data_IF_810744301882
#
_entry.id   IF_810744301882
#
_cell.length_a   1.000
_cell.length_b   1.000
_cell.length_c   1.000
_cell.angle_alpha   90.00
_cell.angle_beta   90.00
_cell.angle_gamma   90.00
#
_symmetry.space_group_name_H-M   'P 1'
#
loop_
_entity.id
_entity.type
_entity.pdbx_description
1 polymer ?
#
# COMPACT_ATOMS: atom_id res chain seq x y z
N UNK A 1 5.52 12.89 18.12
CA UNK A 1 5.76 11.22 18.13
C UNK A 1 6.96 10.84 18.38
N UNK A 2 7.47 9.73 19.16
CA UNK A 2 8.76 9.08 19.36
C UNK A 2 8.73 8.41 17.54
N UNK A 3 9.30 8.73 16.81
CA UNK A 3 9.41 8.19 15.12
C UNK A 3 9.96 6.98 15.54
N UNK A 4 11.24 7.12 16.45
CA UNK A 4 11.94 6.30 16.52
C UNK A 4 12.11 4.78 17.33
N UNK A 5 11.17 5.02 18.21
CA UNK A 5 10.11 3.75 18.67
C UNK A 5 9.21 3.44 17.72
N UNK A 6 8.58 4.06 17.02
CA UNK A 6 7.28 3.25 16.46
C UNK A 6 8.04 2.83 15.14
N UNK A 7 8.85 2.97 14.73
CA UNK A 7 9.91 2.15 13.70
C UNK A 7 10.67 0.76 13.90
N UNK A 8 11.37 1.11 15.38
CA UNK A 8 11.60 -0.04 15.84
C UNK A 8 10.70 -1.08 15.86
N UNK A 9 9.83 -0.70 16.55
CA UNK A 9 8.76 -1.65 17.19
C UNK A 9 8.28 -2.21 15.60
N UNK A 10 7.69 -1.60 14.85
CA UNK A 10 7.33 -1.88 13.35
C UNK A 10 8.17 -3.36 12.93
N UNK A 11 9.62 -2.95 12.96
CA UNK A 11 10.56 -3.83 12.43
C UNK A 11 10.66 -5.13 13.04
N UNK A 12 10.19 -5.34 14.26
CA UNK A 12 10.43 -6.28 15.06
C UNK A 12 8.95 -7.25 15.04
N UNK A 13 8.08 -6.55 14.47
CA UNK A 13 6.51 -7.01 14.49
C UNK A 13 6.70 -8.58 13.61
N UNK A 14 7.15 -8.43 12.46
CA UNK A 14 6.73 -9.75 11.62
C UNK A 14 7.71 -10.50 12.16
N UNK A 15 9.05 -10.52 12.79
CA UNK A 15 9.99 -10.97 13.50
C UNK A 15 9.77 -12.16 14.78
N UNK A 16 8.38 -11.86 15.68
CA UNK A 16 7.65 -12.38 16.14
C UNK A 16 6.75 -13.86 16.02
N UNK A 17 7.03 -13.60 14.71
CA UNK A 17 6.32 -15.66 14.20
C UNK A 17 6.48 -15.99 12.69
N UNK A 18 7.52 -16.48 12.08
CA UNK A 18 8.11 -16.43 10.88
C UNK A 18 7.52 -17.44 10.54
N UNK A 19 6.98 -18.29 11.22
CA UNK A 19 5.85 -19.64 10.35
C UNK A 19 4.58 -18.82 10.08
N UNK A 20 4.60 -18.19 10.49
CA UNK A 20 3.07 -17.04 9.84
C UNK A 20 3.74 -15.58 8.76
N UNK A 21 4.45 -15.33 8.90
CA UNK A 21 5.59 -14.70 7.61
C UNK A 21 5.57 -16.02 6.02
N UNK A 22 5.96 -17.09 6.07
CA UNK A 22 5.91 -17.57 5.43
C UNK A 22 4.87 -18.28 4.57
N UNK A 23 3.38 -17.87 5.65
CA UNK A 23 2.73 -18.64 5.06
C UNK A 23 1.96 -17.46 4.27
N UNK A 24 2.27 -16.02 4.75
CA UNK A 24 1.53 -15.11 4.26
C UNK A 24 2.40 -14.90 3.05
N UNK A 25 3.47 -15.30 2.87
CA UNK A 25 4.60 -15.34 2.04
C UNK A 25 4.14 -16.46 0.27
N UNK A 26 3.90 -17.63 0.77
CA UNK A 26 3.22 -18.36 0.30
C UNK A 26 1.87 -18.19 -0.55
N UNK A 27 1.13 -17.07 0.28
CA UNK A 27 -0.26 -16.76 -0.51
C UNK A 27 0.28 -15.53 -1.33
N UNK A 28 1.12 -14.64 -0.84
CA UNK A 28 1.53 -13.73 -1.77
C UNK A 28 2.24 -14.51 -3.55
N UNK A 29 3.21 -15.70 -3.11
CA UNK A 29 3.13 -16.30 -4.10
C UNK A 29 2.19 -16.90 -5.07
N UNK A 30 0.94 -17.06 -4.11
CA UNK A 30 -0.28 -17.63 -5.16
C UNK A 30 -1.07 -17.03 -5.28
N UNK A 31 -0.81 -15.55 -5.06
CA UNK A 31 -1.45 -14.39 -5.44
C UNK A 31 -2.43 -14.33 -7.26
N UNK A 32 -1.75 -15.29 -8.04
CA UNK A 32 -2.24 -15.14 -9.46
C UNK A 32 -3.48 -16.19 -9.70
N UNK A 33 -3.99 -16.72 -8.57
CA UNK A 33 -5.16 -17.54 -8.48
C UNK A 33 -6.53 -16.74 -7.80
N UNK A 34 -5.99 -15.07 -7.42
CA UNK A 34 -7.30 -14.63 -7.34
C UNK A 34 -7.26 -14.72 -5.95
N UNK A 35 -8.29 -15.84 -5.46
CA UNK A 35 -8.42 -16.02 -4.24
C UNK A 35 -6.99 -15.88 -3.04
N UNK A 36 -6.54 -16.44 -3.12
CA UNK A 36 -5.03 -15.96 -2.23
C UNK A 36 -4.53 -14.83 -2.16
N UNK A 37 -4.67 -13.81 -3.00
CA UNK A 37 -4.83 -12.44 -3.53
C UNK A 37 -5.09 -11.36 -2.45
N UNK A 38 -6.30 -11.94 -2.51
CA UNK A 38 -7.28 -11.38 -0.97
C UNK A 38 -7.25 -12.14 0.11
N UNK A 39 -6.92 -13.23 0.27
CA UNK A 39 -6.47 -13.77 1.48
C UNK A 39 -5.21 -12.80 2.12
N UNK A 40 -4.21 -12.82 1.04
CA UNK A 40 -3.22 -12.17 1.80
C UNK A 40 -3.21 -10.60 2.70
N UNK A 41 -4.13 -9.99 1.21
CA UNK A 41 -4.35 -8.75 1.46
C UNK A 41 -5.46 -8.59 3.02
N UNK A 42 -6.83 -9.79 2.79
CA UNK A 42 -7.14 -9.60 4.28
C UNK A 42 -6.44 -10.03 5.70
N UNK A 43 -5.27 -10.80 5.47
CA UNK A 43 -4.29 -10.78 6.43
C UNK A 43 -3.44 -9.79 6.75
N UNK A 44 -2.98 -8.97 5.94
CA UNK A 44 -2.33 -7.52 6.21
C UNK A 44 -3.33 -6.29 6.95
N UNK A 45 -4.71 -6.42 6.04
CA UNK A 45 -5.77 -5.53 7.04
C UNK A 45 -5.78 -6.12 8.54
N UNK A 46 -6.25 -7.75 8.66
CA UNK A 46 -6.33 -8.49 10.13
C UNK A 46 -4.97 -8.06 11.20
N UNK A 47 -4.24 -7.67 10.73
CA UNK A 47 -2.45 -7.47 10.99
C UNK A 47 -2.85 -5.79 11.33
N UNK A 48 -3.24 -5.09 10.85
CA UNK A 48 -3.66 -3.35 11.17
C UNK A 48 -4.57 -3.57 12.18
N UNK A 49 -5.66 -4.45 12.24
CA UNK A 49 -6.83 -4.32 13.19
C UNK A 49 -5.54 -4.60 14.37
N UNK A 50 -5.09 -5.68 14.55
CA UNK A 50 -4.32 -6.33 15.88
C UNK A 50 -3.75 -5.14 16.16
N UNK A 51 -2.76 -4.24 15.24
CA UNK A 51 -1.75 -3.42 15.80
C UNK A 51 -2.29 -2.21 15.93
N UNK A 52 -3.55 -2.04 15.82
CA UNK A 52 -4.48 -0.83 16.37
C UNK A 52 -5.25 -0.91 17.87
N UNK A 53 -5.24 -2.65 18.00
CA UNK A 53 -5.58 -3.23 19.29
C UNK A 53 -4.70 -2.96 20.35
N UNK A 54 -3.23 -2.70 19.69
CA UNK A 54 -2.22 -2.75 20.47
C UNK A 54 -1.32 -4.09 20.52
N UNK A 55 -2.34 -5.16 20.20
CA UNK A 55 -1.57 -6.87 20.27
C UNK A 55 -0.13 -6.90 19.56
N UNK A 56 0.16 -7.41 20.52
CA UNK A 56 2.09 -7.80 19.75
C UNK A 56 2.62 -8.76 19.04
N UNK A 57 1.47 -9.67 18.81
CA UNK A 57 1.64 -10.95 18.27
C UNK A 57 1.29 -11.29 16.96
N UNK A 58 1.37 -11.92 16.05
CA UNK A 58 0.98 -11.43 14.48
C UNK A 58 -0.74 -12.46 14.51
N UNK A 59 -1.59 -12.25 13.88
CA UNK A 59 -3.20 -12.81 13.72
C UNK A 59 -2.70 -14.59 12.99
N UNK A 60 -3.69 -15.05 13.68
CA UNK A 60 -3.70 -16.63 13.53
C UNK A 60 -4.13 -16.72 11.81
N UNK A 61 -3.62 -17.58 11.13
CA UNK A 61 -4.32 -17.78 10.28
C UNK A 61 -6.06 -18.79 9.87
N UNK A 62 -6.50 -18.30 10.54
CA UNK A 62 -7.88 -19.36 11.27
C UNK A 62 -9.14 -17.64 10.60
N UNK A 63 -10.15 -18.44 10.41
CA UNK A 63 -11.59 -17.71 9.85
C UNK A 63 -11.40 -16.78 8.27
N UNK A 64 -10.77 -17.98 7.60
CA UNK A 64 -10.17 -17.95 6.01
C UNK A 64 -11.63 -17.03 5.51
N UNK A 65 -12.66 -17.14 5.55
CA UNK A 65 -13.90 -16.41 4.91
C UNK A 65 -13.85 -15.10 5.34
N UNK A 66 -13.84 -15.19 6.57
CA UNK A 66 -13.77 -13.71 6.84
C UNK A 66 -12.45 -12.61 6.69
N UNK A 67 -11.41 -13.13 6.13
CA UNK A 67 -10.32 -12.74 5.60
C UNK A 67 -10.31 -12.40 4.67
N UNK A 68 -10.80 -13.63 3.51
CA UNK A 68 -11.22 -13.01 2.27
C UNK A 68 -11.87 -11.88 2.18
N UNK A 69 -13.02 -11.82 3.00
CA UNK A 69 -14.04 -10.64 2.70
C UNK A 69 -13.57 -9.35 3.64
N UNK A 70 -12.76 -9.33 4.10
CA UNK A 70 -11.91 -8.11 4.40
C UNK A 70 -10.55 -7.55 3.39
N UNK A 71 -10.22 -8.91 2.94
CA UNK A 71 -9.42 -8.40 1.63
C UNK A 71 -10.22 -7.82 -0.05
N UNK A 72 -11.32 -8.20 0.40
CA UNK A 72 -12.39 -7.82 -0.81
C UNK A 72 -12.79 -6.28 -0.26
N UNK A 73 -12.95 -5.65 0.78
CA UNK A 73 -13.49 -4.38 1.27
C UNK A 73 -12.21 -3.80 1.26
N UNK A 74 -11.08 -4.38 1.59
CA UNK A 74 -9.73 -3.32 1.31
C UNK A 74 -9.63 -3.32 -0.39
N UNK A 75 -9.32 -4.19 -1.22
CA UNK A 75 -9.66 -4.03 -2.19
C UNK A 75 -10.81 -2.87 -2.94
N UNK A 76 -11.87 -3.26 -2.32
CA UNK A 76 -12.80 -2.39 -3.26
C UNK A 76 -12.70 -0.56 -2.75
N UNK A 77 -12.23 -0.63 -1.14
CA UNK A 77 -11.79 0.84 -0.96
C UNK A 77 -10.40 1.21 -1.65
N UNK A 78 -9.78 0.35 -2.31
CA UNK A 78 -8.22 0.81 -3.08
C UNK A 78 -8.59 1.02 -4.38
N UNK A 79 -9.58 0.57 -4.92
CA UNK A 79 -10.21 0.96 -6.53
C UNK A 79 -10.75 2.03 -6.31
N UNK A 80 -11.93 2.47 -5.14
CA UNK A 80 -12.29 3.49 -4.86
C UNK A 80 -11.25 5.11 -4.74
N UNK A 81 -10.56 4.75 -3.81
CA UNK A 81 -9.73 5.64 -4.20
C UNK A 81 -8.38 6.01 -4.88
N UNK A 82 -8.16 5.34 -6.00
CA UNK A 82 -6.96 4.77 -6.96
C UNK A 82 -7.78 5.21 -8.27
N UNK A 83 -9.23 4.87 -8.60
CA UNK A 83 -9.99 4.90 -9.80
C UNK A 83 -9.74 6.22 -10.85
N UNK A 84 -9.43 7.32 -9.98
CA UNK A 84 -9.17 8.57 -10.58
C UNK A 84 -8.11 9.07 -10.99
N UNK A 85 -6.91 8.46 -10.01
CA UNK A 85 -5.05 8.64 -10.67
C UNK A 85 -5.16 7.60 -11.73
N UNK A 86 -5.75 6.37 -11.61
CA UNK A 86 -5.48 5.39 -12.72
C UNK A 86 -6.42 6.27 -13.74
N UNK A 87 -7.80 6.57 -14.22
CA UNK A 87 -8.37 6.97 -15.43
C UNK A 87 -7.35 8.23 -16.23
N UNK A 88 -6.93 8.90 -15.26
CA UNK A 88 -6.06 10.18 -15.54
C UNK A 88 -4.78 9.91 -16.63
N UNK A 89 -4.01 8.86 -15.57
CA UNK A 89 -2.72 8.12 -16.27
C UNK A 89 -3.11 7.36 -17.11
N UNK A 90 -4.46 6.84 -17.55
CA UNK A 90 -4.69 5.77 -18.48
C UNK A 90 -4.84 6.73 -19.63
N UNK A 91 -5.77 7.51 -19.42
CA UNK A 91 -6.18 8.60 -20.39
C UNK A 91 -5.23 9.05 -21.21
N UNK A 92 -4.45 9.57 -20.60
CA UNK A 92 -3.08 10.10 -20.85
C UNK A 92 -2.51 9.08 -21.90
N UNK A 93 -1.65 7.65 -21.77
CA UNK A 93 -1.22 6.41 -22.32
C UNK A 93 -2.24 6.48 -23.39
N UNK A 94 -3.28 6.27 -23.30
CA UNK A 94 -4.43 5.90 -24.54
C UNK A 94 -3.94 7.03 -25.27
N UNK A 95 -4.24 8.37 -24.89
CA UNK A 95 -4.10 9.22 -26.02
C UNK A 95 -2.43 9.69 -26.88
N UNK A 96 -2.17 9.14 -26.32
CA UNK A 96 -0.46 8.74 -26.49
C UNK A 96 -0.42 7.73 -28.03
N UNK A 97 -0.58 6.68 -27.14
CA UNK A 97 -0.46 5.53 -28.40
C UNK A 97 -1.63 6.15 -29.56
N UNK A 98 -2.88 6.55 -29.38
CA UNK A 98 -3.44 6.72 -30.56
C UNK A 98 -2.25 8.19 -31.25
N UNK A 99 -2.08 9.14 -30.36
CA UNK A 99 -1.56 9.62 -31.70
C UNK A 99 -0.21 9.26 -32.58
N UNK A 100 0.58 8.06 -31.97
CA UNK A 100 1.82 7.46 -32.12
C UNK A 100 0.73 6.73 -33.83
N UNK A 101 -0.03 6.28 -33.30
CA UNK A 101 -1.16 5.01 -34.54
C UNK A 101 -1.58 5.74 -35.63
N UNK A 102 -2.18 7.34 -35.28
CA UNK A 102 -2.22 7.73 -36.38
C UNK A 102 -1.42 8.73 -37.33
N UNK A 103 -0.51 9.26 -36.59
CA UNK A 103 1.09 9.82 -37.49
C UNK A 103 1.75 8.72 -38.16
N UNK A 104 1.57 7.48 -37.76
CA UNK A 104 2.11 6.45 -38.55
C UNK A 104 1.59 6.22 -39.80
N UNK A 105 0.13 6.55 -39.29
CA UNK A 105 -0.95 5.86 -40.94
C UNK A 105 -0.76 7.08 -41.90
N UNK A 106 -0.49 8.40 -40.99
CA UNK A 106 -0.33 9.23 -42.14
C UNK A 106 0.97 9.49 -42.81
N UNK A 107 1.72 8.92 -42.65
CA UNK A 107 3.57 8.72 -43.31
C UNK A 107 4.22 10.42 -42.91
N UNK A 108 3.26 11.07 -41.98
CA UNK A 108 4.28 12.28 -41.61
C UNK A 108 5.49 11.94 -40.42
N UNK A 109 6.00 13.08 -40.71
CA UNK A 109 7.40 12.87 -39.86
C UNK A 109 6.43 13.39 -38.30
N UNK A 110 7.04 12.14 -37.31
CA UNK A 110 6.95 12.47 -35.98
C UNK A 110 7.27 13.95 -35.51
N UNK A 111 6.42 14.75 -35.28
CA UNK A 111 6.84 15.63 -34.47
C UNK A 111 7.05 15.02 -32.56
N UNK A 112 8.26 14.45 -31.93
CA UNK A 112 7.66 13.58 -30.94
C UNK A 112 7.72 14.61 -29.88
N UNK A 113 7.98 15.56 -30.05
CA UNK A 113 7.56 16.61 -28.95
C UNK A 113 5.93 16.65 -28.31
N UNK A 114 5.16 16.64 -29.58
CA UNK A 114 3.86 16.67 -29.43
C UNK A 114 2.89 15.46 -28.78
N UNK A 115 3.47 14.47 -29.07
CA UNK A 115 2.73 13.57 -28.60
C UNK A 115 3.36 12.98 -27.57
N UNK A 116 4.50 13.39 -26.73
CA UNK A 116 5.32 12.94 -25.76
C UNK A 116 4.88 14.20 -24.50
N UNK A 117 4.34 15.38 -25.18
CA UNK A 117 3.80 16.52 -24.03
C UNK A 117 2.42 16.14 -23.07
N UNK A 118 1.54 15.84 -24.15
CA UNK A 118 0.57 15.25 -23.82
C UNK A 118 0.28 14.08 -22.74
N UNK A 119 0.98 12.72 -23.22
CA UNK A 119 1.70 11.83 -22.30
C UNK A 119 1.80 12.74 -20.41
N UNK A 120 2.81 13.72 -20.90
CA UNK A 120 3.70 14.04 -20.10
C UNK A 120 3.76 14.67 -18.96
N UNK A 121 2.25 15.54 -19.27
CA UNK A 121 0.90 16.06 -18.27
C UNK A 121 0.04 15.52 -17.72
N UNK A 122 -0.70 15.11 -18.58
CA UNK A 122 -1.72 14.12 -17.49
C UNK A 122 -1.01 13.19 -16.85
N UNK A 123 -0.04 12.19 -17.23
CA UNK A 123 0.51 11.51 -16.32
C UNK A 123 1.19 12.45 -14.98
N UNK A 124 1.95 13.40 -15.14
CA UNK A 124 2.32 14.39 -13.57
C UNK A 124 0.78 14.44 -13.34
N UNK A 125 -0.26 14.98 -14.06
CA UNK A 125 -1.50 15.24 -13.18
C UNK A 125 -1.97 14.01 -12.49
N UNK A 126 -2.06 13.09 -13.02
CA UNK A 126 -2.33 11.55 -12.14
C UNK A 126 -1.42 10.91 -11.97
N UNK A 127 -0.51 11.16 -11.57
CA UNK A 127 0.81 11.15 -10.44
C UNK A 127 0.09 12.06 -8.84
N UNK A 128 0.12 13.06 -9.36
CA UNK A 128 0.01 13.78 -8.00
C UNK A 128 -1.86 13.81 -7.52
N UNK A 129 -2.48 13.54 -8.44
CA UNK A 129 -3.79 12.96 -7.76
C UNK A 129 -3.63 11.49 -7.05
N UNK A 130 -2.61 10.84 -7.55
CA UNK A 130 -2.48 9.36 -6.86
C UNK A 130 -1.70 9.53 -5.17
N UNK A 131 -0.64 10.76 -5.81
CA UNK A 131 0.06 10.76 -4.26
C UNK A 131 -1.34 11.42 -2.95
N UNK A 132 -1.75 12.11 -3.18
CA UNK A 132 -2.97 13.08 -2.72
C UNK A 132 -3.86 11.68 -2.37
N UNK A 133 -4.51 10.67 -3.06
CA UNK A 133 -5.62 9.71 -2.83
C UNK A 133 -4.44 8.76 -1.89
N UNK A 134 -3.20 8.40 -1.86
CA UNK A 134 -2.60 7.83 -1.32
C UNK A 134 -1.94 8.14 0.10
N UNK A 135 -1.93 9.70 -0.06
CA UNK A 135 -2.21 10.12 1.81
C UNK A 135 -3.44 9.91 2.18
N UNK A 136 -4.49 10.20 1.65
CA UNK A 136 -5.82 9.59 2.58
C UNK A 136 -6.30 8.11 2.78
N UNK A 137 -5.75 7.74 1.33
CA UNK A 137 -6.04 5.76 1.48
C UNK A 137 -5.80 5.19 2.88
N UNK A 138 -3.88 5.26 3.04
CA UNK A 138 -3.26 5.27 4.97
C UNK A 138 -4.11 5.06 5.62
N UNK A 139 -4.55 6.33 5.72
CA UNK A 139 -5.53 6.37 7.48
C UNK A 139 -6.89 6.09 6.58
N UNK A 140 -7.49 5.97 5.68
CA UNK A 140 -8.64 5.78 6.01
C UNK A 140 -8.99 4.03 5.75
N UNK A 141 -7.44 3.37 5.60
CA UNK A 141 -7.34 1.72 5.87
C UNK A 141 -7.84 1.54 7.63
N UNK A 142 -6.73 2.25 8.37
CA UNK A 142 -6.88 2.51 9.77
C UNK A 142 -8.33 2.67 10.11
N UNK A 143 -8.36 3.76 9.64
CA UNK A 143 -9.75 4.11 9.99
C UNK A 143 -11.05 3.16 10.17
N UNK A 144 -10.90 2.55 8.60
CA UNK A 144 -11.85 1.15 8.64
C UNK A 144 -11.31 -0.06 9.73
N UNK A 145 -10.08 -0.27 9.52
CA UNK A 145 -9.83 -1.19 10.82
C UNK A 145 -9.97 -1.06 12.06
N UNK A 146 -10.00 0.53 12.93
CA UNK A 146 -10.81 0.81 13.83
C UNK A 146 -12.61 0.38 14.03
N UNK A 147 -13.06 0.57 13.42
CA UNK A 147 -14.26 0.52 12.76
C UNK A 147 -14.57 -0.81 12.17
N UNK A 148 -14.33 -1.68 12.77
CA UNK A 148 -14.16 -3.31 12.38
C UNK A 148 -14.60 -3.31 10.94
N UNK A 149 -13.72 -2.63 10.11
CA UNK A 149 -13.73 -3.36 8.14
C UNK A 149 -15.31 -2.89 7.62
N UNK A 150 -16.10 -1.85 8.56
CA UNK A 150 -17.00 -1.14 7.82
C UNK A 150 -16.01 -0.14 6.45
N UNK A 151 -16.64 -0.24 5.25
CA UNK A 151 -16.08 0.26 3.81
C UNK A 151 -16.98 1.69 3.95
N UNK A 152 -17.94 2.28 4.75
CA UNK A 152 -17.92 3.28 4.85
C UNK A 152 -17.56 4.37 5.59
N UNK A 153 -16.18 3.93 6.77
CA UNK A 153 -15.35 4.54 7.61
C UNK A 153 -14.16 4.67 6.54
N UNK A 154 -14.03 4.13 5.88
CA UNK A 154 -13.14 4.65 5.12
C UNK A 154 -12.94 6.34 4.05
N UNK A 155 -14.94 6.35 3.76
CA UNK A 155 -15.03 7.50 3.37
C UNK A 155 -15.33 8.37 4.15
N UNK A 156 -14.74 8.59 5.50
CA UNK A 156 -15.42 9.59 6.72
C UNK A 156 -14.01 10.49 6.40
N UNK A 157 -14.28 11.15 5.62
CA UNK A 157 -13.07 12.18 4.94
C UNK A 157 -12.97 13.44 6.19
N UNK A 158 -14.11 13.71 6.88
CA UNK A 158 -13.98 14.57 8.42
C UNK A 158 -12.74 14.19 8.92
N UNK A 159 -12.92 13.08 9.45
CA UNK A 159 -12.62 11.91 10.41
C UNK A 159 -10.88 11.48 10.14
N UNK A 160 -10.93 11.31 8.66
CA UNK A 160 -9.65 11.24 8.51
C UNK A 160 -8.58 12.79 8.19
N UNK A 161 -9.17 13.55 8.14
CA UNK A 161 -8.32 14.58 8.14
C UNK A 161 -8.36 15.21 9.52
N UNK A 162 -9.35 14.95 10.61
CA UNK A 162 -9.24 15.23 12.07
C UNK A 162 -8.13 14.63 12.52
N UNK A 163 -7.95 12.93 11.87
CA UNK A 163 -6.94 12.26 12.34
C UNK A 163 -5.61 12.47 12.04
N UNK A 164 -5.42 12.81 10.36
CA UNK A 164 -3.94 13.58 9.99
C UNK A 164 -3.41 14.65 10.96
N UNK A 165 -4.41 15.82 11.63
CA UNK A 165 -4.15 16.62 11.53
C UNK A 165 -4.06 16.59 13.12
N UNK A 166 -4.41 15.74 13.81
CA UNK A 166 -3.77 15.22 14.99
C UNK A 166 -2.60 14.67 15.54
N UNK A 167 -2.30 13.71 14.25
CA UNK A 167 -1.13 12.96 14.15
C UNK A 167 0.38 13.97 13.96
N UNK A 168 -0.26 15.17 13.38
CA UNK A 168 0.53 16.28 12.74
C UNK A 168 1.05 16.18 11.35
N UNK A 169 0.57 16.91 10.49
CA UNK A 169 1.49 17.09 9.00
C UNK A 169 2.77 17.05 8.90
N UNK A 170 3.59 17.60 9.68
CA UNK A 170 5.09 17.36 10.20
C UNK A 170 5.39 15.78 9.94
N UNK A 171 4.69 15.04 11.53
CA UNK A 171 5.48 13.83 11.96
C UNK A 171 4.44 13.31 10.97
N UNK A 172 3.43 13.31 10.41
CA UNK A 172 3.04 12.38 9.16
C UNK A 172 3.69 11.43 8.01
N UNK A 173 4.16 13.46 7.24
CA UNK A 173 5.27 13.49 6.71
C UNK A 173 6.39 12.19 6.62
N UNK A 174 6.66 12.66 7.96
CA UNK A 174 8.24 12.19 8.84
C UNK A 174 8.02 10.76 8.57
N UNK A 175 6.71 10.01 9.13
CA UNK A 175 6.44 8.66 9.04
C UNK A 175 6.38 7.85 7.61
N UNK A 176 6.06 8.63 6.78
CA UNK A 176 5.63 8.63 5.65
C UNK A 176 7.43 8.17 4.75
N UNK A 177 8.60 9.28 5.18
CA UNK A 177 9.80 9.43 4.68
C UNK A 177 10.47 8.13 5.33
N UNK A 178 10.13 7.98 6.31
CA UNK A 178 10.61 6.65 7.11
C UNK A 178 10.50 5.50 6.50
N UNK A 179 8.63 5.00 6.08
CA UNK A 179 8.75 4.19 5.71
C UNK A 179 8.90 3.64 4.15
N UNK A 180 9.34 5.14 3.41
CA UNK A 180 10.12 4.95 2.28
C UNK A 180 11.29 4.65 2.22
N UNK A 181 12.37 5.36 3.19
CA UNK A 181 13.73 4.46 3.23
C UNK A 181 13.65 3.27 3.36
N UNK A 182 12.76 3.17 4.58
CA UNK A 182 12.92 1.49 5.15
C UNK A 182 12.58 0.19 3.72
N UNK A 183 11.58 0.99 3.10
CA UNK A 183 11.19 0.02 1.62
C UNK A 183 12.30 0.29 0.94
N UNK A 184 13.14 1.67 0.54
CA UNK A 184 14.49 1.41 -0.11
C UNK A 184 15.55 0.49 0.41
N UNK A 185 15.76 0.59 1.35
CA UNK A 185 17.14 -0.20 2.28
C UNK A 185 16.81 -1.72 2.03
N UNK A 186 15.69 -1.71 2.08
CA UNK A 186 15.00 -3.45 2.11
C UNK A 186 14.94 -3.75 0.42
N UNK A 187 14.47 -2.55 -0.04
CA UNK A 187 14.44 -2.84 -1.92
C UNK A 187 15.52 -3.15 -2.84
N UNK A 188 17.07 -2.40 -1.93
CA UNK A 188 17.88 -2.59 -2.15
C UNK A 188 18.94 -4.13 -2.19
N UNK A 189 18.26 -4.64 -0.89
CA UNK A 189 18.91 -6.30 -0.50
C UNK A 189 17.88 -7.12 -1.82
N UNK A 190 16.56 -6.76 -2.12
CA UNK A 190 16.04 -7.39 -2.93
C UNK A 190 16.44 -7.63 -4.51
N UNK A 191 17.31 -6.57 -5.02
CA UNK A 191 17.97 -6.42 -5.98
C UNK A 191 19.40 -7.23 -6.22
N UNK A 192 19.75 -6.98 -4.95
CA UNK A 192 21.56 -8.38 -4.84
C UNK A 192 20.78 -10.09 -4.42
N UNK A 193 19.28 -10.19 -4.67
CA UNK A 193 18.36 -11.38 -4.61
C UNK A 193 18.29 -11.60 -6.01
N UNK A 194 17.98 -10.86 -6.95
CA UNK A 194 17.35 -11.20 -8.04
C UNK A 194 18.59 -11.70 -9.01
N UNK A 195 19.85 -11.70 -8.62
CA UNK A 195 21.17 -12.42 -9.01
C UNK A 195 21.18 -13.69 -9.07
N UNK A 196 20.79 -14.23 -7.78
CA UNK A 196 20.42 -15.66 -7.29
C UNK A 196 18.93 -16.10 -7.92
N UNK A 197 19.18 -17.56 -9.21
CA UNK A 197 18.08 -18.12 -9.87
C UNK A 197 17.34 -18.92 -8.99
N UNK A 198 15.91 -18.78 -8.91
CA UNK A 198 15.13 -19.77 -7.83
C UNK A 198 15.07 -19.16 -6.05
N UNK A 199 16.27 -19.06 -5.48
CA UNK A 199 16.50 -18.74 -4.03
C UNK A 199 16.40 -17.28 -3.86
N UNK A 200 16.50 -16.76 -4.44
CA UNK A 200 16.37 -15.13 -4.70
C UNK A 200 15.22 -14.91 -4.86
N UNK A 201 14.55 -15.12 -5.78
CA UNK A 201 12.89 -15.32 -5.78
C UNK A 201 12.11 -15.21 -4.74
N UNK A 202 12.62 -16.47 -4.84
CA UNK A 202 12.07 -17.50 -3.15
C UNK A 202 12.02 -16.55 -2.00
N UNK A 203 13.20 -15.85 -1.57
CA UNK A 203 13.44 -15.09 -0.50
C UNK A 203 12.91 -13.86 -0.51
N UNK A 204 12.73 -13.23 -1.35
CA UNK A 204 11.83 -12.06 -2.18
C UNK A 204 10.13 -12.23 -2.12
N UNK A 205 9.94 -13.22 -2.13
CA UNK A 205 8.51 -13.44 -2.26
C UNK A 205 7.81 -14.20 -0.62
N UNK A 206 9.02 -15.20 -0.36
CA UNK A 206 8.51 -15.68 1.14
C UNK A 206 9.10 -14.87 1.90
N UNK A 207 9.76 -14.00 2.08
CA UNK A 207 10.26 -13.45 3.28
C UNK A 207 10.16 -11.99 3.14
N UNK A 208 10.36 -11.19 2.06
CA UNK A 208 10.70 -9.83 2.16
C UNK A 208 8.84 -8.93 1.93
N UNK A 209 8.30 -9.72 1.09
CA UNK A 209 7.43 -9.18 0.68
C UNK A 209 6.69 -9.33 1.84
N UNK A 210 6.30 -10.56 2.56
CA UNK A 210 5.09 -11.01 3.75
C UNK A 210 5.95 -9.72 4.85
N UNK A 211 7.54 -9.54 5.46
CA UNK A 211 8.01 -9.01 6.19
C UNK A 211 7.80 -7.35 5.83
N UNK A 212 7.81 -6.45 4.91
CA UNK A 212 7.36 -5.55 4.61
C UNK A 212 5.99 -5.02 4.95
N UNK A 213 4.99 -6.00 3.83
CA UNK A 213 3.71 -5.39 4.24
C UNK A 213 2.99 -5.54 5.61
N UNK A 214 3.55 -7.08 7.73
CA UNK A 214 3.31 -6.85 8.26
C UNK A 214 4.08 -5.56 8.71
N UNK A 215 5.44 -5.36 8.47
CA UNK A 215 6.13 -3.98 9.02
C UNK A 215 5.43 -2.71 8.99
N UNK A 216 4.71 -2.71 7.72
CA UNK A 216 3.51 -1.28 7.24
C UNK A 216 2.19 -1.48 7.96
N UNK A 217 1.87 -2.42 8.18
CA UNK A 217 0.95 -2.71 9.00
C UNK A 217 0.66 -2.20 10.57
N UNK A 218 1.94 -2.87 11.09
CA UNK A 218 2.10 -2.32 12.68
C UNK A 218 2.46 -1.16 12.39
N UNK A 219 3.40 -0.19 11.58
CA UNK A 219 3.74 0.78 11.90
C UNK A 219 2.78 2.06 11.88
N UNK A 220 1.54 1.56 10.45
CA UNK A 220 0.56 2.56 10.39
C UNK A 220 -0.53 1.98 11.82
N UNK A 221 -1.07 1.09 12.44
CA UNK A 221 -1.64 0.84 13.30
C UNK A 221 -1.29 1.83 14.86
N UNK A 222 0.11 1.90 14.61
CA UNK A 222 1.23 2.90 15.79
C UNK A 222 1.37 4.40 15.33
N UNK A 223 1.14 4.67 14.54
CA UNK A 223 1.12 5.92 13.97
C UNK A 223 -0.54 6.53 14.07
N UNK A 224 -1.62 5.48 14.03
CA UNK A 224 -3.04 5.17 13.86
C UNK A 224 -3.55 6.01 15.53
N UNK A 225 -2.88 5.11 16.01
CA UNK A 225 -3.21 5.27 17.88
C UNK A 225 -2.10 6.25 18.22
N UNK A 226 -1.52 7.07 17.55
CA UNK A 226 -0.74 8.14 18.39
C UNK A 226 -1.77 9.24 17.66
N UNK A 227 -1.99 9.36 16.78
CA UNK A 227 -2.84 10.17 16.63
C UNK A 227 -4.83 10.31 17.24
N UNK A 228 -4.95 9.10 17.64
CA UNK A 228 -5.74 8.99 18.77
C UNK A 228 -6.18 9.13 19.90
N UNK A 229 -4.79 8.96 20.60
CA UNK A 229 -4.08 9.92 21.92
C UNK A 229 -4.20 11.49 22.04
N UNK A 230 -3.94 12.19 21.08
CA UNK A 230 -4.24 13.59 20.79
C UNK A 230 -5.58 14.14 20.51
N UNK A 231 -6.35 12.64 20.35
CA UNK A 231 -8.04 13.31 20.16
C UNK A 231 -8.37 13.20 21.34
N UNK A 232 -8.29 12.44 22.42
CA UNK A 232 -8.95 12.50 23.56
C UNK A 232 -8.43 13.39 24.74
#
# INVERSE_FOLDING_TARGET
>A
MDIGYLTSDAMKYPLTDWKKVIILGILFFASFLIVPAFLAMGYAFRSLKWSIADVHELPDFDEWSEMFFDGLRVFLVQLAYFLVPFIIIFAGLWASINSILTLQSSGSVLDPGAALSLMGGLFILGSIFAVVSGVFFTIALANMAYYDGEISAAFRFKELLNMITSIGWVDYIIWYVMMILIGLGVGFLATILVFIPILGWALIILVIYPYLYLLYARALGLLFISGLQELG
#
